data_IF_311275611049
#
_entry.id   IF_311275611049
#
_cell.length_a   1.000
_cell.length_b   1.000
_cell.length_c   1.000
_cell.angle_alpha   90.00
_cell.angle_beta   90.00
_cell.angle_gamma   90.00
#
_symmetry.space_group_name_H-M   'P 1'
#
loop_
_entity.id
_entity.type
_entity.pdbx_description
1 polymer ?
#
# COMPACT_ATOMS: atom_id res chain seq x y z
N UNK A 1 -10.73 18.38 -11.01
CA UNK A 1 -12.13 18.34 -11.07
C UNK A 1 -12.03 16.34 -11.42
N UNK A 2 -11.28 16.62 -12.78
CA UNK A 2 -11.95 15.34 -13.57
C UNK A 2 -11.22 14.21 -12.93
N UNK A 3 -10.17 13.84 -12.27
CA UNK A 3 -9.37 12.66 -11.51
C UNK A 3 -10.06 11.77 -11.04
N UNK A 4 -11.34 11.99 -10.24
CA UNK A 4 -12.37 10.97 -9.72
C UNK A 4 -12.87 9.66 -10.73
N UNK A 5 -13.85 10.68 -11.48
CA UNK A 5 -14.20 9.44 -13.03
C UNK A 5 -13.00 8.45 -13.00
N UNK A 6 -11.89 8.86 -13.36
CA UNK A 6 -10.96 8.43 -14.46
C UNK A 6 -10.37 7.36 -12.86
N UNK A 7 -10.20 7.53 -12.22
CA UNK A 7 -9.98 6.95 -10.59
C UNK A 7 -11.07 5.61 -10.69
N UNK A 8 -12.08 6.01 -10.83
CA UNK A 8 -13.13 4.91 -10.48
C UNK A 8 -12.85 3.80 -11.68
N UNK A 9 -12.97 4.66 -12.73
CA UNK A 9 -12.68 3.82 -14.46
C UNK A 9 -11.65 2.69 -14.29
N UNK A 10 -10.53 2.83 -13.67
CA UNK A 10 -9.36 2.58 -13.63
C UNK A 10 -9.29 1.32 -12.52
N UNK A 11 -10.12 1.85 -11.35
CA UNK A 11 -10.33 0.20 -10.32
C UNK A 11 -11.04 0.01 -10.74
N UNK A 12 -12.37 -0.12 -11.83
CA UNK A 12 -13.18 -0.95 -12.37
C UNK A 12 -13.17 -1.95 -13.42
N UNK A 13 -11.72 -1.34 -14.30
CA UNK A 13 -11.71 -1.71 -14.86
C UNK A 13 -10.33 -2.73 -15.31
N UNK A 14 -9.88 -2.46 -13.96
CA UNK A 14 -8.29 -3.16 -14.14
C UNK A 14 -8.55 -4.22 -13.74
N UNK A 15 -7.81 -5.30 -14.20
CA UNK A 15 -7.72 -6.95 -14.35
C UNK A 15 -7.74 -7.36 -12.49
N UNK A 16 -6.59 -6.38 -11.94
CA UNK A 16 -6.63 -6.41 -10.50
C UNK A 16 -7.43 -6.67 -9.75
N UNK A 17 -8.49 -5.71 -10.21
CA UNK A 17 -9.70 -5.42 -8.86
C UNK A 17 -10.71 -6.43 -9.80
N UNK A 18 -10.92 -6.76 -10.98
CA UNK A 18 -11.91 -8.33 -11.97
C UNK A 18 -11.64 -9.36 -11.23
N UNK A 19 -10.09 -9.86 -10.84
CA UNK A 19 -9.96 -10.98 -10.34
C UNK A 19 -10.16 -11.26 -9.07
N UNK A 20 -10.10 -9.79 -8.28
CA UNK A 20 -10.45 -9.76 -6.95
C UNK A 20 -11.60 -10.04 -6.35
N UNK A 21 -12.95 -9.26 -7.42
CA UNK A 21 -14.31 -9.45 -7.06
C UNK A 21 -14.21 -11.03 -7.81
N UNK A 22 -14.13 -11.39 -8.65
CA UNK A 22 -14.39 -13.01 -9.09
C UNK A 22 -14.37 -14.10 -8.27
N UNK A 23 -13.55 -13.48 -7.56
CA UNK A 23 -12.58 -14.76 -6.60
C UNK A 23 -13.44 -14.64 -4.80
N UNK A 24 -14.28 -13.71 -4.94
CA UNK A 24 -15.02 -13.38 -3.59
C UNK A 24 -14.14 -12.92 -2.60
N UNK A 25 -13.00 -12.09 -2.45
CA UNK A 25 -11.63 -12.04 -1.83
C UNK A 25 -12.28 -10.84 -1.01
N UNK A 26 -12.54 -11.21 0.43
CA UNK A 26 -12.47 -10.48 2.01
C UNK A 26 -11.65 -9.24 1.89
N UNK A 27 -10.21 -9.44 1.19
CA UNK A 27 -9.81 -8.29 0.95
C UNK A 27 -9.97 -6.97 0.72
N UNK A 28 -11.11 -6.85 -0.65
CA UNK A 28 -12.19 -5.63 -0.70
C UNK A 28 -12.23 -5.02 0.62
N UNK A 29 -12.76 -5.72 1.66
CA UNK A 29 -13.11 -4.68 2.62
C UNK A 29 -12.30 -3.55 2.89
N UNK A 30 -11.14 -4.04 3.09
CA UNK A 30 -9.84 -2.93 3.71
C UNK A 30 -9.68 -2.09 2.89
N UNK A 31 -9.78 -2.65 1.19
CA UNK A 31 -9.68 -1.29 0.20
C UNK A 31 -10.10 -0.65 0.23
N UNK A 32 -11.75 -0.94 0.42
CA UNK A 32 -12.88 0.51 0.06
C UNK A 32 -12.69 1.28 1.34
N UNK A 33 -12.40 0.83 2.99
CA UNK A 33 -12.30 1.97 3.43
C UNK A 33 -11.04 2.49 3.45
N UNK A 34 -9.92 1.79 2.43
CA UNK A 34 -8.69 2.61 2.12
C UNK A 34 -9.16 3.93 1.28
N UNK A 35 -9.97 3.72 0.57
CA UNK A 35 -10.28 4.84 -0.80
C UNK A 35 -10.73 5.20 0.15
N UNK A 36 -11.98 5.05 1.18
CA UNK A 36 -13.33 6.23 1.76
C UNK A 36 -12.22 7.31 2.40
N UNK A 37 -11.11 6.89 3.08
CA UNK A 37 -10.26 7.38 4.38
C UNK A 37 -9.24 8.37 3.08
N UNK A 38 -9.04 7.59 1.85
CA UNK A 38 -8.26 8.55 0.92
C UNK A 38 -9.25 10.08 0.35
N UNK A 39 -10.76 9.76 0.47
CA UNK A 39 -11.72 10.66 -0.55
C UNK A 39 -11.55 11.74 1.00
N UNK A 40 -11.98 11.16 2.27
CA UNK A 40 -11.59 11.95 3.22
C UNK A 40 -11.15 12.79 3.44
N UNK A 41 -9.57 12.82 3.08
CA UNK A 41 -8.33 13.10 3.22
C UNK A 41 -8.67 14.21 2.00
N UNK A 42 -8.92 14.00 0.91
CA UNK A 42 -9.06 14.70 -0.22
C UNK A 42 -10.08 16.18 0.18
N UNK A 43 -11.15 15.59 0.88
CA UNK A 43 -12.12 17.02 1.37
C UNK A 43 -11.67 17.34 2.65
N UNK A 44 -10.81 17.38 2.83
CA UNK A 44 -10.13 18.07 4.52
C UNK A 44 -11.27 17.43 5.42
N UNK A 45 -11.91 16.29 5.53
CA UNK A 45 -12.34 15.77 6.55
C UNK A 45 -11.85 14.61 7.53
N UNK A 46 -11.00 15.41 8.24
CA UNK A 46 -9.72 14.52 9.07
C UNK A 46 -10.80 13.87 10.06
N UNK A 47 -11.75 14.06 10.70
CA UNK A 47 -12.45 13.73 11.67
C UNK A 47 -12.96 11.86 11.14
N UNK A 48 -13.89 12.24 9.88
CA UNK A 48 -14.37 11.21 8.90
C UNK A 48 -12.85 10.48 8.54
N UNK A 49 -11.82 10.57 8.01
CA UNK A 49 -10.46 9.90 8.15
C UNK A 49 -10.15 9.01 9.10
N UNK A 50 -9.90 9.61 10.40
CA UNK A 50 -9.77 9.00 11.38
C UNK A 50 -10.50 7.40 11.57
N UNK A 51 -11.73 8.04 12.13
CA UNK A 51 -13.02 7.12 11.84
C UNK A 51 -12.78 6.00 10.86
N UNK A 52 -12.36 6.18 10.53
CA UNK A 52 -12.62 5.29 8.79
C UNK A 52 -10.96 4.91 8.46
N UNK A 53 -10.00 5.15 9.39
CA UNK A 53 -8.89 4.82 9.53
C UNK A 53 -8.57 3.58 11.08
N UNK A 54 -9.49 4.11 12.25
CA UNK A 54 -9.84 3.01 12.70
C UNK A 54 -10.40 1.97 12.85
N UNK A 55 -11.71 1.85 11.74
CA UNK A 55 -12.74 0.74 11.36
C UNK A 55 -11.41 0.15 10.35
N UNK A 56 -10.77 0.41 9.51
CA UNK A 56 -10.17 0.13 8.45
C UNK A 56 -8.87 -0.75 10.13
N UNK A 57 -8.39 -0.40 10.83
CA UNK A 57 -7.06 -0.85 11.74
C UNK A 57 -7.90 -2.22 12.13
N UNK A 58 -8.90 -1.95 12.74
CA UNK A 58 -10.00 -3.07 13.42
C UNK A 58 -9.82 -4.47 12.49
N UNK A 59 -10.37 -4.05 11.01
CA UNK A 59 -10.27 -5.57 9.95
C UNK A 59 -9.10 -5.73 9.46
N UNK A 60 -7.52 -4.66 9.17
CA UNK A 60 -6.66 -4.96 8.96
C UNK A 60 -5.86 -4.01 9.81
N UNK A 61 -4.64 -3.89 10.07
CA UNK A 61 -3.69 -3.48 11.04
C UNK A 61 -2.99 -2.24 10.03
N UNK A 62 -2.58 -2.79 8.75
CA UNK A 62 -1.84 -1.84 8.13
C UNK A 62 -3.02 -0.67 7.55
N UNK A 63 -4.14 -0.11 7.18
CA UNK A 63 -4.80 1.00 7.28
C UNK A 63 -4.76 2.17 8.32
N UNK A 64 -4.65 1.45 9.42
CA UNK A 64 -3.80 2.15 10.35
C UNK A 64 -2.55 2.67 10.38
N UNK A 65 -1.81 2.99 9.26
CA UNK A 65 -0.82 3.78 8.76
C UNK A 65 -1.20 4.82 8.09
N UNK A 66 -2.36 5.07 7.55
CA UNK A 66 -2.88 6.31 6.98
C UNK A 66 -3.38 7.23 8.14
N UNK A 67 -3.44 6.36 9.05
CA UNK A 67 -3.46 8.06 10.25
C UNK A 67 -2.24 8.75 9.89
N UNK A 68 -0.86 8.02 9.99
CA UNK A 68 -0.23 9.40 9.97
C UNK A 68 0.12 10.40 8.63
N UNK A 69 -0.67 10.01 7.57
CA UNK A 69 -1.20 11.14 6.32
C UNK A 69 -2.64 11.87 7.53
N UNK A 70 -2.88 10.93 8.09
CA UNK A 70 -4.55 11.98 8.56
C UNK A 70 -3.42 13.34 9.55
N UNK A 71 -2.70 12.83 10.72
CA UNK A 71 -2.17 13.60 11.01
C UNK A 71 -1.31 14.71 10.41
N UNK A 72 -0.58 14.50 9.20
CA UNK A 72 0.05 15.14 8.44
C UNK A 72 -1.02 16.04 8.32
N UNK A 73 -2.22 16.21 8.11
CA UNK A 73 -2.96 17.05 7.35
C UNK A 73 -3.24 18.12 8.38
N UNK A 74 -3.46 17.50 9.79
CA UNK A 74 -3.65 18.38 11.05
C UNK A 74 -2.80 18.70 11.39
N UNK A 75 -1.66 19.36 11.36
CA UNK A 75 -0.60 19.73 11.70
C UNK A 75 -0.53 20.81 12.05
N UNK A 76 -1.12 21.91 11.26
CA UNK A 76 -1.39 23.55 11.48
C UNK A 76 -2.23 23.97 12.26
N UNK A 77 -3.16 22.73 12.94
CA UNK A 77 -4.01 23.03 14.28
C UNK A 77 -4.03 21.87 15.21
N UNK A 78 -3.55 22.23 15.99
CA UNK A 78 -3.28 21.25 17.36
C UNK A 78 -4.43 20.57 18.02
N UNK A 79 -5.49 21.38 17.88
CA UNK A 79 -6.48 20.93 18.56
C UNK A 79 -7.16 19.70 17.70
N UNK A 80 -7.16 19.73 16.15
CA UNK A 80 -7.39 18.56 15.11
C UNK A 80 -6.64 17.37 15.39
N UNK A 81 -5.38 17.45 15.76
CA UNK A 81 -4.39 16.12 16.22
C UNK A 81 -4.96 15.73 16.98
N UNK A 82 -5.19 16.07 18.37
CA UNK A 82 -5.69 15.45 19.29
C UNK A 82 -7.10 15.22 19.42
N UNK A 83 -8.23 15.56 18.69
CA UNK A 83 -9.23 15.26 18.08
C UNK A 83 -9.14 14.00 17.06
N UNK A 84 -8.50 13.88 16.28
CA UNK A 84 -8.22 12.87 15.35
C UNK A 84 -7.68 11.58 15.98
N UNK A 85 -6.56 11.79 16.90
CA UNK A 85 -6.30 11.28 17.51
C UNK A 85 -6.99 9.96 18.22
N UNK A 86 -8.09 11.36 19.22
CA UNK A 86 -9.21 10.68 19.64
C UNK A 86 -9.93 9.86 19.44
N UNK A 87 -10.82 10.18 18.07
CA UNK A 87 -11.63 10.05 17.07
C UNK A 87 -10.65 8.43 16.77
N UNK A 88 -9.52 8.29 16.67
CA UNK A 88 -9.42 6.91 16.22
C UNK A 88 -9.34 5.71 16.92
N UNK A 89 -8.56 6.22 18.38
CA UNK A 89 -8.53 5.37 19.35
C UNK A 89 -9.71 5.30 20.09
N UNK A 90 -11.06 5.84 20.16
CA UNK A 90 -12.19 5.34 20.68
C UNK A 90 -12.61 4.75 19.31
N UNK A 91 -12.64 4.84 18.19
CA UNK A 91 -13.25 4.17 17.27
C UNK A 91 -12.51 2.53 17.15
N UNK A 92 -11.09 2.27 17.52
CA UNK A 92 -10.99 1.11 17.23
C UNK A 92 -11.04 0.49 18.94
N UNK A 93 -11.11 1.40 19.95
CA UNK A 93 -11.16 0.65 21.29
C UNK A 93 -12.84 0.01 21.58
N UNK A 94 -13.55 0.89 20.95
CA UNK A 94 -14.77 0.71 20.75
C UNK A 94 -15.08 -0.71 20.34
N UNK A 95 -14.53 -0.77 18.95
CA UNK A 95 -14.98 -2.04 18.13
C UNK A 95 -14.26 -3.62 18.66
N UNK A 96 -13.17 -2.98 19.17
CA UNK A 96 -12.39 -4.26 20.03
C UNK A 96 -13.58 -4.86 21.23
N UNK A 97 -13.80 -3.96 21.79
CA UNK A 97 -14.52 -3.51 23.19
C UNK A 97 -15.88 -4.55 22.99
N UNK A 98 -15.97 -4.20 21.75
CA UNK A 98 -17.93 -4.71 21.54
C UNK A 98 -17.35 -6.12 21.20
N UNK A 99 -16.29 -6.86 20.06
CA UNK A 99 -16.10 -7.89 20.07
C UNK A 99 -15.37 -8.45 20.95
N UNK A 100 -14.99 -8.20 22.24
CA UNK A 100 -14.54 -8.65 23.61
C UNK A 100 -16.05 -9.13 24.31
N UNK A 101 -17.24 -8.11 24.69
CA UNK A 101 -18.40 -8.30 24.75
C UNK A 101 -19.07 -10.01 23.86
N UNK A 102 -19.16 -10.02 22.94
CA UNK A 102 -19.70 -10.65 21.53
C UNK A 102 -19.01 -12.27 22.08
N UNK A 103 -17.84 -12.40 22.02
CA UNK A 103 -16.68 -13.54 22.68
C UNK A 103 -16.43 -14.06 23.85
N UNK A 104 -17.02 -13.02 25.30
CA UNK A 104 -16.43 -13.16 26.64
C UNK A 104 -14.63 -13.50 26.44
N UNK A 105 -14.48 -13.38 25.18
CA UNK A 105 -12.59 -13.79 25.50
C UNK A 105 -11.62 -12.35 24.52
N UNK A 106 -10.62 -12.41 25.10
CA UNK A 106 -9.67 -11.92 24.08
C UNK A 106 -8.55 -12.50 22.90
N UNK A 107 -9.24 -13.81 22.94
CA UNK A 107 -8.77 -14.92 22.02
C UNK A 107 -8.64 -14.65 20.96
N UNK A 108 -9.70 -13.61 20.22
CA UNK A 108 -9.69 -13.04 19.04
C UNK A 108 -8.52 -12.40 18.50
N UNK A 109 -7.92 -11.40 19.80
CA UNK A 109 -6.62 -10.53 19.18
C UNK A 109 -5.15 -11.70 18.96
N UNK A 110 -5.19 -12.88 19.68
CA UNK A 110 -4.44 -13.62 19.25
C UNK A 110 -4.51 -14.09 17.37
N UNK A 111 -5.73 -14.67 17.14
CA UNK A 111 -5.95 -15.09 15.95
C UNK A 111 -6.22 -14.10 14.82
N UNK A 112 -6.78 -13.21 15.21
CA UNK A 112 -7.04 -11.61 14.20
C UNK A 112 -5.71 -11.29 13.71
N UNK A 113 -4.81 -10.64 14.74
CA UNK A 113 -4.33 -9.65 14.76
C UNK A 113 -2.50 -10.51 14.55
N UNK A 114 -1.98 -11.42 15.80
CA UNK A 114 -0.99 -11.55 16.34
C UNK A 114 -0.82 -12.61 15.30
N UNK A 115 -2.24 -13.65 14.75
CA UNK A 115 -1.26 -14.28 13.70
C UNK A 115 -0.97 -13.51 12.14
N UNK A 116 -1.61 -12.11 12.10
CA UNK A 116 -1.04 -11.67 10.42
C UNK A 116 0.14 -10.86 10.97
N UNK A 117 0.60 -10.74 11.92
CA UNK A 117 2.00 -10.01 12.40
C UNK A 117 3.03 -10.86 12.31
N UNK A 118 2.81 -12.23 13.36
CA UNK A 118 3.84 -13.24 13.07
C UNK A 118 3.66 -14.01 11.80
N UNK A 119 2.98 -13.81 10.91
CA UNK A 119 2.48 -14.24 9.49
C UNK A 119 3.04 -16.05 9.43
N UNK A 120 1.87 -16.24 10.46
CA UNK A 120 1.57 -17.61 10.97
C UNK A 120 1.18 -18.83 9.73
N UNK A 121 0.11 -18.29 8.48
CA UNK A 121 0.02 -18.62 7.45
C UNK A 121 0.52 -18.37 6.29
N UNK A 122 1.47 -19.88 6.13
CA UNK A 122 2.35 -19.73 4.94
C UNK A 122 1.25 -20.24 3.79
N UNK A 123 0.17 -19.80 3.34
CA UNK A 123 -0.47 -19.79 2.41
C UNK A 123 0.14 -19.00 0.85
N UNK A 124 -0.08 -20.04 -0.33
CA UNK A 124 0.65 -18.97 -1.35
C UNK A 124 -0.50 -17.81 -1.81
N UNK A 125 0.53 -16.88 -1.80
CA UNK A 125 -0.45 -15.52 -1.52
C UNK A 125 0.80 -14.83 -2.89
N UNK A 126 0.59 -13.47 -3.72
CA UNK A 126 0.97 -12.77 -4.41
C UNK A 126 2.24 -11.73 -3.75
N UNK A 127 2.49 -11.98 -2.29
CA UNK A 127 3.58 -10.96 -1.58
C UNK A 127 4.76 -12.09 -2.02
N UNK A 128 5.92 -11.28 -1.01
CA UNK A 128 7.43 -11.80 -1.35
C UNK A 128 7.58 -12.76 -0.11
N UNK A 129 6.67 -12.80 0.78
CA UNK A 129 7.05 -13.09 2.09
C UNK A 129 7.09 -14.57 2.29
N UNK A 130 5.79 -15.43 1.77
CA UNK A 130 5.24 -16.10 2.40
C UNK A 130 6.12 -17.24 1.99
N UNK A 131 6.96 -17.39 0.58
CA UNK A 131 7.74 -18.59 0.78
C UNK A 131 9.21 -18.25 1.38
N UNK A 132 9.53 -16.99 1.28
CA UNK A 132 10.54 -17.31 2.41
C UNK A 132 10.40 -17.47 3.88
N UNK A 133 9.20 -17.62 3.78
CA UNK A 133 8.76 -17.87 5.53
C UNK A 133 8.49 -19.66 5.51
N UNK A 134 7.91 -19.81 4.40
CA UNK A 134 8.43 -21.63 4.22
C UNK A 134 9.47 -22.27 3.99
N UNK A 135 10.41 -21.66 3.70
CA UNK A 135 11.88 -22.05 3.58
C UNK A 135 12.80 -21.78 4.50
N UNK A 136 12.44 -20.96 4.99
CA UNK A 136 13.20 -20.61 6.59
C UNK A 136 13.10 -21.83 7.41
N UNK A 137 14.08 -21.77 8.70
CA UNK A 137 14.00 -22.24 9.83
C UNK A 137 13.44 -21.82 10.91
N UNK A 138 12.69 -22.89 11.44
CA UNK A 138 11.35 -21.95 12.47
C UNK A 138 12.07 -21.40 13.25
N UNK A 139 13.15 -21.33 13.74
CA UNK A 139 14.11 -20.69 14.81
C UNK A 139 14.57 -19.27 14.77
N UNK A 140 14.69 -18.87 13.14
CA UNK A 140 14.65 -17.26 12.62
C UNK A 140 13.76 -16.75 11.95
N UNK A 141 12.67 -17.21 12.32
CA UNK A 141 11.01 -17.11 11.56
C UNK A 141 10.63 -15.92 12.82
N UNK A 142 10.80 -15.65 13.78
CA UNK A 142 10.50 -14.46 14.64
C UNK A 142 11.39 -14.01 14.47
N UNK A 143 12.52 -13.88 14.29
CA UNK A 143 13.59 -12.63 14.14
C UNK A 143 13.34 -11.87 12.51
N UNK A 144 13.51 -12.78 11.87
CA UNK A 144 12.65 -12.09 10.24
C UNK A 144 11.74 -11.32 9.97
N UNK A 145 10.12 -11.84 10.90
CA UNK A 145 9.21 -11.67 10.69
C UNK A 145 8.90 -9.73 11.40
N UNK A 146 10.15 -9.99 12.83
CA UNK A 146 9.97 -8.91 13.41
C UNK A 146 10.53 -7.54 12.62
N UNK A 147 12.03 -8.07 11.87
CA UNK A 147 12.38 -7.58 11.12
C UNK A 147 12.17 -6.53 9.94
N UNK A 148 10.89 -7.67 9.74
CA UNK A 148 10.25 -7.21 8.12
C UNK A 148 8.96 -5.93 8.71
N UNK A 149 8.58 -6.38 9.88
CA UNK A 149 7.32 -5.28 10.72
C UNK A 149 8.06 -4.04 10.78
N UNK A 150 9.21 -4.22 11.61
CA UNK A 150 10.09 -2.70 11.84
C UNK A 150 10.31 -1.70 10.51
N UNK A 151 10.99 -2.60 9.40
CA UNK A 151 11.22 -2.01 8.01
C UNK A 151 10.12 -1.25 7.87
N UNK A 152 9.01 -1.89 7.97
CA UNK A 152 7.40 -1.30 7.48
C UNK A 152 7.41 0.02 7.85
N UNK A 153 7.70 0.18 9.69
CA UNK A 153 7.30 0.98 10.37
C UNK A 153 8.37 2.04 9.59
N UNK A 154 9.60 1.51 9.76
CA UNK A 154 10.59 3.00 9.74
C UNK A 154 10.69 3.43 8.37
N UNK A 155 10.07 3.06 7.76
CA UNK A 155 10.07 3.31 6.07
C UNK A 155 8.66 4.30 6.24
N UNK A 156 7.34 3.78 6.72
CA UNK A 156 6.46 4.80 6.79
C UNK A 156 6.88 6.16 7.69
N UNK A 157 7.68 6.24 8.98
CA UNK A 157 7.80 7.17 9.37
C UNK A 157 8.80 7.85 8.20
N UNK A 158 9.75 7.39 7.56
CA UNK A 158 10.74 8.10 6.60
C UNK A 158 9.98 8.75 5.74
N UNK A 159 9.17 8.57 5.44
CA UNK A 159 7.85 8.77 4.09
C UNK A 159 6.98 10.19 5.20
N UNK A 160 6.93 9.49 6.18
CA UNK A 160 6.09 10.82 6.97
C UNK A 160 6.87 12.08 6.87
N UNK A 161 8.21 12.00 7.31
CA UNK A 161 9.31 13.09 7.45
C UNK A 161 9.56 13.66 6.40
N UNK A 162 9.44 12.95 5.00
CA UNK A 162 9.89 13.67 4.05
C UNK A 162 8.45 14.31 3.07
N UNK A 163 7.06 13.63 3.37
CA UNK A 163 6.34 14.02 2.43
C UNK A 163 4.95 14.52 3.73
N UNK A 164 5.01 15.34 4.64
CA UNK A 164 4.42 15.60 5.43
C UNK A 164 3.26 17.10 4.96
N UNK A 165 4.68 17.62 4.17
CA UNK A 165 3.82 18.88 3.69
C UNK A 165 2.29 18.76 2.41
N UNK A 166 2.31 17.47 1.85
CA UNK A 166 1.45 17.17 1.11
C UNK A 166 0.63 15.65 1.20
N UNK A 167 -0.04 16.16 2.06
CA UNK A 167 -0.77 14.46 2.95
C UNK A 167 -1.26 13.64 2.01
N UNK A 168 -2.26 13.92 1.40
CA UNK A 168 -3.03 12.89 0.10
C UNK A 168 -2.33 12.49 -0.60
N UNK A 169 -0.62 12.76 -1.15
CA UNK A 169 0.79 12.21 -1.63
C UNK A 169 1.15 11.27 -0.46
N UNK A 170 1.66 11.42 0.40
CA UNK A 170 2.02 10.93 1.37
C UNK A 170 0.75 9.46 1.81
N UNK A 171 -0.59 9.84 1.98
CA UNK A 171 -1.78 8.66 1.96
C UNK A 171 -1.47 7.52 0.72
N UNK A 172 -0.72 8.07 -0.65
CA UNK A 172 -0.41 7.55 -1.17
C UNK A 172 0.37 6.38 -1.43
N UNK A 173 1.86 6.85 -1.35
CA UNK A 173 3.03 6.14 -0.89
C UNK A 173 2.66 5.23 0.27
N UNK A 174 2.17 5.70 1.50
CA UNK A 174 2.00 4.74 2.87
C UNK A 174 0.89 3.32 2.05
N UNK A 175 -0.21 3.60 0.78
CA UNK A 175 -1.07 2.45 0.79
C UNK A 175 0.08 1.44 0.09
N UNK A 176 1.12 2.55 -1.33
CA UNK A 176 2.01 1.65 -1.98
C UNK A 176 3.15 0.83 -0.99
N UNK A 177 3.35 1.15 -0.05
CA UNK A 177 4.48 0.79 0.93
C UNK A 177 4.15 -0.15 1.80
N UNK A 178 3.02 -0.17 2.11
CA UNK A 178 2.31 -1.21 3.39
C UNK A 178 1.57 -2.58 1.86
N UNK A 179 1.18 -1.96 0.83
CA UNK A 179 0.93 -3.17 -0.36
C UNK A 179 2.27 -3.91 -0.61
N UNK A 180 3.07 -3.30 -0.55
CA UNK A 180 4.45 -4.04 -1.02
C UNK A 180 5.24 -4.86 0.29
N UNK A 181 4.82 -4.33 1.66
CA UNK A 181 5.86 -5.18 2.74
C UNK A 181 5.31 -5.88 3.77
N UNK A 182 3.73 -6.26 3.23
CA UNK A 182 2.54 -7.15 4.05
C UNK A 182 2.93 -8.60 3.73
N UNK A 183 2.59 -9.37 4.77
CA UNK A 183 2.89 -10.18 4.51
C UNK A 183 1.69 -11.24 4.21
N UNK A 184 0.46 -10.69 3.96
CA UNK A 184 -0.59 -11.17 2.88
C UNK A 184 -1.07 -10.29 2.16
N UNK A 185 -1.05 -9.89 0.54
CA UNK A 185 -0.45 -9.02 -0.04
C UNK A 185 -2.40 -9.91 -0.44
N UNK A 186 -2.94 -8.86 -1.03
CA UNK A 186 -4.20 -9.12 -2.29
C UNK A 186 -4.00 -8.60 -3.35
N UNK A 187 -4.52 -8.99 -4.25
CA UNK A 187 -4.25 -8.88 -5.78
C UNK A 187 -5.39 -7.34 -6.03
N UNK A 188 -6.30 -6.77 -5.07
CA UNK A 188 -6.93 -5.77 -4.70
C UNK A 188 -6.11 -4.13 -4.65
N UNK A 189 -4.91 -4.86 -3.77
CA UNK A 189 -4.09 -3.72 -3.38
C UNK A 189 -3.48 -2.69 -4.40
N UNK A 190 -2.85 -4.00 -5.04
CA UNK A 190 -2.29 -3.39 -6.71
C UNK A 190 -3.35 -2.85 -7.26
N UNK A 191 -4.36 -3.10 -7.85
CA UNK A 191 -5.34 -2.61 -8.62
C UNK A 191 -5.69 -1.45 -7.81
N UNK A 192 -5.94 -0.89 -6.40
CA UNK A 192 -6.53 0.02 -5.49
C UNK A 192 -4.89 1.32 -5.66
N UNK A 193 -4.02 1.43 -5.74
CA UNK A 193 -2.65 1.77 -5.73
C UNK A 193 -2.31 2.19 -7.15
N UNK A 194 -2.84 1.16 -8.14
CA UNK A 194 -2.88 2.26 -9.44
C UNK A 194 -3.66 2.92 -9.93
N UNK A 195 -4.78 2.61 -9.20
CA UNK A 195 -6.30 3.58 -9.65
C UNK A 195 -5.84 4.67 -8.82
N UNK A 196 -5.60 4.97 -7.60
CA UNK A 196 -5.60 6.23 -6.80
C UNK A 196 -4.14 6.68 -7.42
N UNK A 197 -3.03 6.25 -8.02
CA UNK A 197 -2.37 7.03 -8.47
C UNK A 197 -2.31 7.78 -9.74
N UNK A 198 -3.86 7.52 -10.61
CA UNK A 198 -4.31 8.06 -11.74
C UNK A 198 -4.63 9.82 -11.25
N UNK A 199 -4.77 9.77 -9.87
CA UNK A 199 -4.64 11.42 -8.94
C UNK A 199 -3.95 12.08 -9.50
N UNK A 200 -2.65 11.61 -10.10
CA UNK A 200 -1.48 12.06 -10.02
C UNK A 200 -1.26 12.19 -11.36
N UNK A 201 -2.03 11.89 -12.34
CA UNK A 201 -1.67 11.82 -14.09
C UNK A 201 -0.59 12.27 -14.78
N UNK A 202 -0.37 13.63 -14.30
CA UNK A 202 0.67 14.46 -14.54
C UNK A 202 2.21 14.04 -14.04
N UNK A 203 2.15 12.97 -13.69
CA UNK A 203 3.44 12.79 -13.16
C UNK A 203 4.11 11.43 -14.14
N UNK A 204 3.00 11.19 -14.47
CA UNK A 204 3.52 9.94 -16.23
C UNK A 204 4.39 10.17 -16.84
N UNK A 205 4.68 11.69 -17.22
CA UNK A 205 5.50 12.64 -18.18
C UNK A 205 6.95 12.28 -17.46
N UNK A 206 7.18 11.86 -15.85
CA UNK A 206 8.25 11.85 -15.92
C UNK A 206 8.64 10.73 -15.33
N UNK A 207 7.75 9.37 -15.52
CA UNK A 207 8.20 7.93 -15.48
C UNK A 207 9.17 7.65 -16.51
N UNK A 208 10.15 6.66 -15.47
CA UNK A 208 11.29 5.87 -16.73
C UNK A 208 10.94 4.40 -17.34
N UNK A 209 10.95 4.05 -18.25
CA UNK A 209 10.67 2.51 -18.34
C UNK A 209 9.02 2.02 -18.05
N UNK A 210 8.36 3.32 -18.08
CA UNK A 210 6.92 2.65 -18.40
C UNK A 210 6.22 1.13 -19.11
N UNK A 211 6.78 1.25 -20.32
CA UNK A 211 6.76 -0.14 -21.04
C UNK A 211 6.97 -1.58 -20.44
N UNK A 212 8.57 -1.05 -20.11
CA UNK A 212 8.68 -2.63 -18.87
C UNK A 212 7.78 -2.95 -18.37
N UNK A 213 7.54 -1.95 -17.08
CA UNK A 213 6.76 -1.99 -16.24
C UNK A 213 5.32 -2.38 -16.84
N UNK A 214 4.67 -2.09 -17.80
CA UNK A 214 3.38 -2.80 -18.05
C UNK A 214 3.45 -3.84 -19.01
N UNK A 215 5.02 -4.77 -19.39
CA UNK A 215 5.04 -5.32 -20.14
C UNK A 215 5.00 -6.48 -19.04
N UNK A 216 6.12 -6.55 -17.85
CA UNK A 216 6.02 -7.42 -16.50
C UNK A 216 4.86 -7.27 -15.58
N UNK A 217 4.14 -5.95 -15.96
CA UNK A 217 2.23 -6.49 -15.24
C UNK A 217 1.53 -7.88 -15.87
N UNK A 218 1.35 -7.45 -17.04
CA UNK A 218 0.98 -8.49 -17.76
C UNK A 218 1.82 -9.78 -17.84
N UNK A 219 2.92 -10.01 -18.15
CA UNK A 219 3.32 -10.82 -17.86
C UNK A 219 2.89 -11.87 -16.41
N UNK A 220 2.78 -11.11 -15.83
CA UNK A 220 2.82 -11.49 -14.36
C UNK A 220 1.68 -12.45 -14.12
N UNK A 221 -0.27 -11.35 -14.71
CA UNK A 221 -1.08 -11.45 -15.13
C UNK A 221 -1.49 -12.94 -15.25
N UNK A 222 -0.70 -13.75 -16.53
CA UNK A 222 -0.94 -14.48 -16.85
C UNK A 222 -0.14 -15.52 -16.31
N UNK A 223 0.87 -15.48 -15.74
CA UNK A 223 2.06 -16.78 -14.93
C UNK A 223 1.77 -16.81 -13.45
N UNK A 224 1.08 -16.14 -13.22
CA UNK A 224 0.63 -16.14 -11.42
C UNK A 224 -0.58 -17.36 -11.80
N UNK A 225 -1.90 -16.97 -12.04
CA UNK A 225 -2.90 -17.72 -12.51
C UNK A 225 -2.75 -19.08 -13.34
N UNK A 226 -1.71 -19.36 -13.90
CA UNK A 226 -1.02 -20.50 -14.80
C UNK A 226 -0.29 -21.14 -14.10
N UNK A 227 0.93 -20.53 -13.15
CA UNK A 227 1.33 -21.81 -12.25
C UNK A 227 0.59 -21.92 -11.03
N UNK A 228 -0.30 -21.62 -10.53
CA UNK A 228 -1.34 -21.96 -9.61
C UNK A 228 -2.18 -23.32 -10.20
N UNK A 229 -2.51 -22.77 -11.16
CA UNK A 229 -3.45 -24.00 -11.64
C UNK A 229 -2.58 -25.46 -11.67
N UNK A 230 -1.01 -25.22 -12.64
CA UNK A 230 -0.51 -26.26 -13.10
C UNK A 230 0.14 -26.82 -11.47
N UNK A 231 0.59 -26.20 -10.87
CA UNK A 231 1.26 -26.47 -9.48
C UNK A 231 -0.30 -27.64 -8.71
N UNK A 232 -1.65 -26.52 -8.27
CA UNK A 232 -2.48 -27.40 -7.57
C UNK A 232 -3.17 -28.76 -8.17
N UNK A 233 -3.45 -28.22 -9.48
CA UNK A 233 -4.35 -29.10 -10.25
C UNK A 233 -3.81 -30.12 -11.31
N UNK A 234 -2.93 -29.61 -11.77
CA UNK A 234 -2.37 -30.93 -12.52
C UNK A 234 -0.98 -31.30 -11.99
N UNK A 235 -0.21 -30.80 -11.27
CA UNK A 235 1.07 -31.42 -10.16
C UNK A 235 2.44 -31.40 -11.15
N UNK A 236 1.91 -30.86 -12.39
CA UNK A 236 3.16 -30.28 -13.00
C UNK A 236 4.31 -29.55 -13.15
N UNK A 237 4.30 -28.09 -11.94
CA UNK A 237 4.85 -27.18 -11.65
C UNK A 237 4.78 -27.57 -9.94
N UNK A 238 5.38 -26.82 -9.58
CA UNK A 238 6.13 -26.29 -8.22
C UNK A 238 5.85 -25.09 -7.21
N UNK A 239 5.79 -25.34 -6.25
CA UNK A 239 5.87 -23.80 -5.33
C UNK A 239 6.87 -22.20 -5.91
N UNK A 240 7.82 -23.05 -6.27
CA UNK A 240 9.07 -22.35 -7.18
C UNK A 240 8.64 -21.50 -8.50
N UNK A 241 7.58 -22.31 -9.16
CA UNK A 241 7.23 -21.74 -10.54
C UNK A 241 6.01 -20.58 -10.03
N UNK A 242 5.80 -20.81 -8.87
CA UNK A 242 4.46 -19.89 -8.44
C UNK A 242 5.19 -18.92 -8.00
N UNK A 243 6.24 -18.83 -7.20
CA UNK A 243 6.79 -17.73 -6.41
C UNK A 243 7.43 -16.58 -7.49
N UNK A 244 8.20 -17.58 -8.31
CA UNK A 244 8.63 -16.41 -9.46
C UNK A 244 7.92 -15.32 -10.10
N UNK A 245 6.23 -15.77 -10.13
CA UNK A 245 5.14 -15.27 -10.41
C UNK A 245 5.21 -13.98 -9.59
N UNK A 246 5.27 -14.07 -8.39
CA UNK A 246 4.83 -13.43 -7.13
C UNK A 246 6.17 -12.50 -6.90
N UNK A 247 7.58 -13.05 -7.48
CA UNK A 247 8.67 -12.19 -7.04
C UNK A 247 8.37 -11.16 -8.09
N UNK A 248 8.33 -11.16 -9.92
CA UNK A 248 7.91 -10.65 -10.80
C UNK A 248 6.68 -9.21 -10.51
N UNK A 249 5.86 -9.39 -9.80
CA UNK A 249 4.87 -8.46 -9.27
C UNK A 249 5.22 -7.79 -8.34
N UNK A 250 6.05 -8.36 -7.22
CA UNK A 250 6.77 -7.90 -6.20
C UNK A 250 7.66 -6.47 -6.92
N UNK A 251 8.48 -6.84 -7.67
CA UNK A 251 9.25 -5.98 -8.65
C UNK A 251 8.37 -4.52 -9.13
N UNK A 252 7.40 -5.13 -9.60
CA UNK A 252 6.77 -3.89 -10.27
C UNK A 252 6.28 -3.24 -9.32
N UNK A 253 5.63 -4.01 -7.75
CA UNK A 253 5.29 -2.83 -7.11
C UNK A 253 6.37 -1.99 -6.50
N UNK A 254 7.88 -2.40 -6.38
CA UNK A 254 8.75 -1.50 -5.95
C UNK A 254 9.38 -0.89 -6.73
N UNK A 255 9.30 -1.04 -7.90
CA UNK A 255 9.62 0.00 -9.30
C UNK A 255 8.62 1.28 -9.29
N UNK A 256 7.65 1.11 -9.30
CA UNK A 256 5.91 1.89 -9.03
C UNK A 256 6.38 2.96 -8.16
N UNK A 257 6.37 2.18 -6.77
CA UNK A 257 6.87 3.18 -5.37
C UNK A 257 7.82 4.04 -5.81
N UNK A 258 9.00 3.68 -6.13
CA UNK A 258 10.40 4.13 -6.49
C UNK A 258 10.17 5.14 -7.56
N UNK A 259 9.28 5.24 -8.79
CA UNK A 259 9.41 5.69 -10.05
C UNK A 259 8.36 6.64 -9.68
N UNK A 260 7.09 6.34 -8.60
CA UNK A 260 6.35 7.90 -8.10
C UNK A 260 6.73 8.68 -7.62
N UNK A 261 8.13 8.23 -6.44
CA UNK A 261 8.70 9.20 -5.64
C UNK A 261 9.25 10.14 -6.48
N UNK A 262 10.12 9.57 -7.13
CA UNK A 262 11.37 10.00 -8.54
C UNK A 262 10.74 11.25 -9.29
N UNK A 263 9.01 10.45 -9.25
CA UNK A 263 8.91 11.44 -10.79
C UNK A 263 8.11 12.79 -9.91
N UNK A 264 7.31 12.66 -8.70
CA UNK A 264 7.10 13.32 -7.86
C UNK A 264 7.98 14.66 -7.14
N UNK A 265 9.38 13.81 -6.89
CA UNK A 265 10.38 14.90 -6.65
C UNK A 265 10.79 15.77 -8.30
N UNK A 266 11.38 15.49 -9.04
CA UNK A 266 10.81 15.75 -9.86
C UNK A 266 10.33 17.04 -10.29
N UNK A 267 8.83 16.09 -10.59
CA UNK A 267 7.95 17.90 -10.90
C UNK A 267 8.03 18.95 -9.82
N UNK A 268 8.11 18.02 -8.00
CA UNK A 268 8.13 19.76 -7.12
C UNK A 268 9.69 20.40 -7.74
N UNK A 269 10.80 19.89 -7.98
CA UNK A 269 11.79 20.92 -8.39
C UNK A 269 11.67 21.35 -10.00
N UNK A 270 10.75 20.58 -11.04
CA UNK A 270 10.48 21.31 -11.99
C UNK A 270 9.65 23.20 -11.62
N UNK A 271 8.71 22.63 -10.63
CA UNK A 271 7.61 23.84 -10.49
C UNK A 271 8.35 24.61 -9.87
N UNK A 272 9.13 24.64 -8.68
CA UNK A 272 9.68 25.64 -8.16
C UNK A 272 11.08 26.14 -9.24
N UNK A 273 12.06 25.47 -9.88
CA UNK A 273 12.95 26.21 -10.59
C UNK A 273 12.92 26.70 -12.46
N UNK A 274 11.80 25.61 -12.70
CA UNK A 274 11.28 25.93 -14.25
C UNK A 274 11.91 24.61 -14.84
N UNK A 275 11.58 24.66 -16.47
CA UNK A 275 11.90 22.78 -16.94
C UNK A 275 13.22 22.90 -17.09
N UNK A 276 13.85 24.43 -17.71
CA UNK A 276 15.85 24.28 -17.91
C UNK A 276 16.22 25.32 -16.78
N UNK A 277 16.36 24.99 -15.21
CA UNK A 277 17.04 25.73 -14.61
C UNK A 277 18.56 25.64 -14.72
N UNK A 278 18.88 26.93 -14.75
CA UNK A 278 20.15 27.03 -15.15
C UNK A 278 20.80 27.73 -14.00
N UNK A 279 21.81 27.73 -13.26
CA UNK A 279 22.55 28.45 -12.31
C UNK A 279 23.02 30.02 -13.11
N UNK A 280 23.28 31.32 -12.38
CA UNK A 280 23.78 32.60 -12.63
C UNK A 280 24.82 32.30 -13.70
N UNK A 281 25.52 31.60 -13.81
CA UNK A 281 26.75 31.33 -14.82
C UNK A 281 26.43 30.47 -15.89
N UNK A 282 25.26 30.12 -16.21
CA UNK A 282 24.87 29.71 -17.84
C UNK A 282 24.37 27.89 -17.51
N UNK A 283 25.18 27.67 -15.85
CA UNK A 283 25.22 26.19 -16.20
C UNK A 283 23.97 25.54 -15.97
N UNK A 284 23.52 24.81 -16.72
CA UNK A 284 22.59 23.55 -16.43
C UNK A 284 22.36 23.02 -14.76
N UNK A 285 21.45 22.99 -14.06
CA UNK A 285 21.18 22.90 -12.84
C UNK A 285 20.61 21.01 -13.38
N UNK A 286 21.03 20.24 -12.94
CA UNK A 286 20.70 18.46 -13.71
C UNK A 286 20.60 18.11 -11.72
N UNK A 287 19.18 17.57 -11.24
CA UNK A 287 18.44 17.17 -10.21
C UNK A 287 19.56 16.19 -9.83
N UNK A 288 19.74 15.98 -8.85
CA UNK A 288 20.58 14.89 -8.26
C UNK A 288 19.71 13.33 -8.26
N UNK A 289 18.78 13.45 -8.65
CA UNK A 289 18.44 12.09 -8.55
C UNK A 289 18.20 11.10 -10.14
N UNK A 290 19.59 10.66 -9.66
CA UNK A 290 19.92 9.26 -11.09
C UNK A 290 18.78 8.35 -10.46
N UNK A 291 18.69 8.12 -11.92
CA UNK A 291 17.44 6.96 -12.09
C UNK A 291 18.19 6.10 -11.66
#
# INVERSE_FOLDING_TARGET
>A
MCAYPLCVFVFAFNPFSIFAFGNHSIGIVPVILTVLTFIALARDRTLVASVLCGVGSYISIYPGYLMLAVLAQCRKRKFRVYLSIFAFVLTLSGLLFSTYHLENSWGFLRHCYLSNIYARNTTPNLGLFWYMYVEMFAHFNVFFVWTMQLIIIALCFGLLFRFYEDPLFLALLLIMTTGVLRPYNSVSDLGCSLALLMHWRHLFTYFKNTFILAVLTAVALILAPLFHLTWLHTGTSNANFYFSASLIIGIVRVQLLTQTISAYLRYQFHRKFGPQPCLSTGTKIVPCIRS
#
